data_IF_524246010829
#
_entry.id   IF_524246010829
#
_cell.length_a   1.000
_cell.length_b   1.000
_cell.length_c   1.000
_cell.angle_alpha   90.00
_cell.angle_beta   90.00
_cell.angle_gamma   90.00
#
_symmetry.space_group_name_H-M   'P 1'
#
loop_
_entity.id
_entity.type
_entity.pdbx_description
1 polymer ?
#
# COMPACT_ATOMS: atom_id res chain seq x y z
N UNK A 1 10.09 5.96 6.56
CA UNK A 1 10.23 4.64 6.56
C UNK A 1 9.85 4.02 8.19
N UNK A 2 9.08 3.20 8.38
CA UNK A 2 8.43 2.82 9.80
C UNK A 2 9.52 1.29 10.05
N UNK A 3 9.12 0.60 8.99
CA UNK A 3 9.74 -0.48 8.65
C UNK A 3 10.51 -1.33 7.68
N UNK A 4 11.65 -1.91 7.58
CA UNK A 4 12.11 -2.80 6.57
C UNK A 4 12.04 -4.05 6.96
N UNK A 5 11.03 -5.14 6.14
CA UNK A 5 10.88 -6.34 6.29
C UNK A 5 11.35 -7.29 5.67
N UNK A 6 11.84 -8.26 5.59
CA UNK A 6 12.64 -9.65 4.58
C UNK A 6 11.84 -11.13 4.85
N UNK A 7 11.17 -11.25 3.81
CA UNK A 7 9.82 -12.29 4.27
C UNK A 7 11.14 -13.35 3.18
N UNK A 8 11.42 -14.71 3.74
CA UNK A 8 12.78 -15.40 3.56
C UNK A 8 11.99 -16.92 3.22
N UNK A 9 11.90 -17.60 2.02
CA UNK A 9 12.13 -18.68 1.95
C UNK A 9 12.71 -19.93 2.64
N UNK A 10 12.09 -20.55 3.33
CA UNK A 10 10.82 -21.69 2.50
C UNK A 10 9.26 -21.32 3.40
N UNK A 11 9.52 -20.20 4.04
CA UNK A 11 8.85 -20.07 5.41
C UNK A 11 7.93 -18.36 5.53
N UNK A 12 8.60 -17.35 4.89
CA UNK A 12 8.51 -16.21 5.02
C UNK A 12 7.10 -15.40 4.92
N UNK A 13 6.45 -15.38 5.87
CA UNK A 13 5.18 -14.97 6.10
C UNK A 13 4.53 -14.06 6.87
N UNK A 14 3.46 -13.43 6.72
CA UNK A 14 2.91 -12.02 7.48
C UNK A 14 1.71 -12.63 7.85
N UNK A 15 1.20 -12.89 9.13
CA UNK A 15 -0.36 -13.46 9.27
C UNK A 15 -1.01 -12.43 9.14
N UNK A 16 -2.47 -12.50 8.91
CA UNK A 16 -3.83 -11.68 8.80
C UNK A 16 -3.71 -10.74 9.30
N UNK A 17 -3.72 -9.39 9.75
CA UNK A 17 -4.10 -8.09 11.08
C UNK A 17 -4.04 -7.13 10.76
N UNK A 18 -4.61 -6.63 11.05
CA UNK A 18 -5.14 -4.91 10.87
C UNK A 18 -4.11 -4.44 11.88
N UNK A 19 -3.46 -3.27 11.20
CA UNK A 19 -2.60 -2.11 11.78
C UNK A 19 -2.88 -1.45 12.73
N UNK A 20 -2.58 -1.33 14.26
CA UNK A 20 -2.66 -0.37 15.38
C UNK A 20 -2.65 0.87 15.04
N UNK A 21 -3.18 1.88 14.62
CA UNK A 21 -2.52 3.43 14.40
C UNK A 21 -1.82 3.40 15.76
N UNK A 22 -0.80 4.47 15.42
CA UNK A 22 0.50 4.81 16.20
C UNK A 22 -0.22 5.98 16.49
N UNK A 23 -1.16 7.05 16.16
CA UNK A 23 -1.83 8.14 16.93
C UNK A 23 -3.23 8.69 15.09
N UNK A 24 -3.88 9.60 16.56
CA UNK A 24 -4.63 9.82 15.98
C UNK A 24 -4.94 10.12 13.62
N UNK A 25 -4.05 10.25 13.82
CA UNK A 25 -3.39 10.98 12.56
C UNK A 25 -2.80 10.18 11.49
N UNK A 26 -3.19 8.72 12.03
CA UNK A 26 -2.25 7.74 11.27
C UNK A 26 -3.58 7.46 10.70
N UNK A 27 -3.67 7.25 8.94
CA UNK A 27 -5.17 7.16 8.29
C UNK A 27 -4.73 5.92 7.79
N UNK A 28 -3.81 5.09 7.29
CA UNK A 28 -3.00 3.73 6.41
C UNK A 28 -1.58 4.05 6.41
N UNK A 29 -1.50 2.79 5.71
CA UNK A 29 -0.08 2.30 5.42
C UNK A 29 0.63 1.94 3.65
N UNK A 30 1.43 2.51 3.52
CA UNK A 30 2.22 2.03 2.43
C UNK A 30 3.20 1.37 2.77
N UNK A 31 2.79 0.27 1.64
CA UNK A 31 3.91 -1.04 1.38
C UNK A 31 4.29 -1.02 -0.06
N UNK A 32 5.97 -1.32 -0.02
CA UNK A 32 6.81 -0.64 -1.47
C UNK A 32 7.67 -2.19 -1.45
N UNK A 33 7.39 -2.84 -2.94
CA UNK A 33 8.12 -4.22 -2.63
C UNK A 33 9.42 -3.52 -3.35
N UNK A 34 10.62 -3.46 -3.25
CA UNK A 34 11.59 -3.44 -3.60
C UNK A 34 11.86 -5.06 -4.47
N UNK A 35 12.45 -4.54 -5.64
CA UNK A 35 13.35 -4.96 -6.77
C UNK A 35 13.69 -6.52 -6.83
N UNK A 36 13.40 -7.14 -6.21
CA UNK A 36 14.25 -8.66 -5.53
C UNK A 36 13.67 -9.76 -5.97
N UNK A 37 14.09 -10.42 -6.86
CA UNK A 37 13.30 -12.12 -7.15
C UNK A 37 12.67 -12.91 -6.41
N UNK A 38 12.00 -13.19 -6.40
CA UNK A 38 11.24 -14.52 -5.29
C UNK A 38 9.55 -14.77 -6.11
N UNK A 39 9.19 -16.40 -4.99
CA UNK A 39 8.40 -16.43 -6.01
C UNK A 39 7.13 -16.60 -4.59
N UNK A 40 5.40 -16.67 -4.65
CA UNK A 40 4.85 -17.01 -3.52
C UNK A 40 5.17 -15.02 -3.09
N UNK A 41 4.18 -15.23 -1.82
CA UNK A 41 4.44 -13.49 -1.08
C UNK A 41 3.58 -12.88 -1.58
N UNK A 42 2.64 -13.40 -1.90
CA UNK A 42 1.63 -12.12 -2.75
C UNK A 42 0.92 -11.68 -1.17
N UNK A 43 0.87 -10.43 -1.54
CA UNK A 43 0.01 -9.41 -0.39
C UNK A 43 -1.80 -9.28 -0.70
N UNK A 44 -2.32 -9.34 0.21
CA UNK A 44 -3.93 -9.77 0.33
C UNK A 44 -4.11 -8.37 1.29
N UNK A 45 -5.13 -7.58 0.72
CA UNK A 45 -6.25 -6.72 1.60
C UNK A 45 -7.04 -6.82 1.42
N UNK A 46 -8.01 -7.06 2.46
CA UNK A 46 -9.14 -6.64 2.98
C UNK A 46 -9.76 -5.56 3.45
N UNK A 47 -11.20 -5.52 3.08
CA UNK A 47 -11.75 -4.37 3.95
C UNK A 47 -13.10 -4.96 4.33
N UNK A 48 -12.97 -4.91 5.54
CA UNK A 48 -14.29 -5.65 6.17
C UNK A 48 -15.55 -4.67 6.36
N UNK A 49 -16.38 -5.33 5.62
CA UNK A 49 -17.78 -4.67 5.92
C UNK A 49 -18.79 -5.40 6.23
N UNK A 50 -19.56 -5.65 6.71
CA UNK A 50 -20.34 -6.52 8.01
C UNK A 50 -21.82 -7.18 6.47
N UNK A 51 -21.62 -6.68 5.29
CA UNK A 51 -21.83 -6.87 3.67
C UNK A 51 -21.24 -7.36 2.55
N UNK A 52 -20.50 -7.66 2.93
CA UNK A 52 -18.98 -8.07 1.50
C UNK A 52 -17.44 -8.00 1.88
N UNK A 53 -17.02 -8.74 2.41
CA UNK A 53 -15.52 -9.00 2.50
C UNK A 53 -14.82 -8.59 1.19
N UNK A 54 -14.59 -7.27 0.66
CA UNK A 54 -13.76 -6.91 -0.62
C UNK A 54 -12.52 -7.30 -0.48
N UNK A 55 -11.72 -8.03 -1.11
CA UNK A 55 -10.21 -8.47 -0.87
C UNK A 55 -9.61 -8.40 -2.20
N UNK A 56 -8.32 -7.74 -2.04
CA UNK A 56 -7.76 -7.99 -3.25
C UNK A 56 -6.15 -8.53 -3.52
N UNK A 57 -5.74 -9.33 -3.94
CA UNK A 57 -4.30 -10.14 -3.57
C UNK A 57 -3.45 -9.76 -4.90
N UNK A 58 -2.50 -8.92 -4.37
CA UNK A 58 -1.18 -8.23 -5.33
C UNK A 58 -0.43 -9.72 -5.37
N UNK A 59 -0.22 -10.17 -6.64
CA UNK A 59 1.12 -10.76 -7.11
C UNK A 59 2.13 -9.81 -7.45
N UNK A 60 3.31 -10.20 -6.62
CA UNK A 60 4.60 -9.59 -7.17
C UNK A 60 5.58 -10.00 -7.09
N UNK A 61 5.26 -11.81 -7.40
CA UNK A 61 6.46 -12.36 -7.66
C UNK A 61 7.13 -12.49 -8.93
N UNK A 62 6.51 -11.88 -9.57
CA UNK A 62 6.97 -11.45 -11.34
C UNK A 62 8.75 -11.16 -11.76
N UNK A 63 9.01 -11.82 -12.47
CA UNK A 63 10.40 -11.58 -12.65
C UNK A 63 10.89 -10.02 -13.34
N UNK A 64 9.52 -9.28 -13.37
CA UNK A 64 10.16 -7.84 -14.08
C UNK A 64 11.00 -7.41 -12.42
N UNK A 65 11.98 -6.83 -12.80
CA UNK A 65 12.87 -5.50 -11.92
C UNK A 65 12.11 -4.24 -11.80
N UNK A 66 10.73 -4.34 -11.30
CA UNK A 66 10.30 -2.99 -10.71
C UNK A 66 9.64 -2.73 -9.46
N UNK A 67 9.67 -1.78 -9.19
CA UNK A 67 9.25 -1.11 -7.28
C UNK A 67 7.98 -1.31 -8.13
N UNK A 68 7.29 -2.27 -6.79
CA UNK A 68 5.89 -2.50 -7.00
C UNK A 68 5.25 -2.20 -5.55
N UNK A 69 4.05 -1.07 -5.25
CA UNK A 69 3.52 -1.14 -4.30
C UNK A 69 1.92 -0.87 -4.21
N UNK A 70 1.64 -0.94 -2.81
CA UNK A 70 0.24 -0.80 -2.33
C UNK A 70 0.06 0.03 -1.02
N UNK A 71 -0.94 0.99 -1.56
CA UNK A 71 -1.48 1.85 0.10
C UNK A 71 -3.10 1.49 0.07
N UNK A 72 -3.17 1.20 1.45
CA UNK A 72 -4.15 1.05 2.01
C UNK A 72 -4.84 1.48 3.56
N UNK A 73 -5.80 1.67 3.56
CA UNK A 73 -6.73 2.25 4.90
C UNK A 73 -5.96 1.77 6.28
N UNK A 74 -5.76 1.77 7.55
CA UNK A 74 -5.59 1.45 8.72
C UNK A 74 -6.27 -0.02 9.27
N UNK A 75 -7.63 0.28 9.05
CA UNK A 75 -8.50 -0.72 9.43
C UNK A 75 -8.69 -1.57 8.15
N UNK A 76 -7.81 -1.91 7.65
CA UNK A 76 -7.82 -3.03 6.34
C UNK A 76 -7.06 -4.33 7.37
N UNK A 77 -7.36 -5.40 6.88
CA UNK A 77 -6.81 -6.41 7.62
C UNK A 77 -5.72 -6.84 6.25
N UNK A 78 -4.72 -7.02 5.99
CA UNK A 78 -3.71 -7.48 5.58
C UNK A 78 -2.45 -8.60 5.65
N UNK A 79 -2.33 -9.56 4.91
CA UNK A 79 -1.48 -10.44 5.16
C UNK A 79 -0.23 -10.37 4.08
N UNK A 80 0.87 -11.45 4.36
CA UNK A 80 1.67 -11.71 3.04
C UNK A 80 1.73 -12.93 3.44
N UNK A 81 1.44 -13.64 2.33
CA UNK A 81 1.37 -15.21 1.74
C UNK A 81 2.46 -15.70 1.64
N UNK A 82 2.99 -17.38 2.05
CA UNK A 82 4.13 -17.48 2.17
C UNK A 82 5.30 -17.30 0.71
N UNK A 83 6.64 -16.82 1.37
CA UNK A 83 7.29 -17.11 0.62
C UNK A 83 8.07 -18.03 -0.09
N UNK A 84 7.79 -19.21 -1.09
CA UNK A 84 8.15 -20.76 -1.22
C UNK A 84 10.04 -20.57 -2.08
N UNK A 85 10.15 -19.56 -2.98
CA UNK A 85 11.48 -19.39 -3.47
C UNK A 85 12.38 -17.70 -3.42
N UNK A 86 13.67 -17.33 -2.93
CA UNK A 86 14.63 -15.92 -2.67
C UNK A 86 13.60 -15.45 -1.49
N UNK A 87 13.75 -14.45 -1.69
CA UNK A 87 13.81 -13.07 -0.39
C UNK A 87 12.52 -12.15 -0.87
N UNK A 88 11.66 -12.24 -0.47
CA UNK A 88 10.52 -10.83 -0.36
C UNK A 88 10.99 -9.46 0.22
N UNK A 89 11.51 -8.35 -0.28
CA UNK A 89 11.61 -7.36 0.85
C UNK A 89 10.85 -5.67 0.65
N UNK A 90 10.51 -5.81 1.60
CA UNK A 90 9.54 -4.61 1.68
C UNK A 90 10.09 -3.63 2.99
N UNK A 91 9.72 -2.21 2.50
CA UNK A 91 9.63 -0.81 2.97
C UNK A 91 7.81 -0.43 3.45
N UNK A 92 8.13 -0.51 4.48
CA UNK A 92 6.53 0.08 5.01
C UNK A 92 6.96 1.61 5.70
N UNK A 93 5.66 1.88 5.30
CA UNK A 93 5.25 3.54 5.59
C UNK A 93 4.16 3.73 6.08
N UNK A 94 4.14 4.47 7.42
CA UNK A 94 2.48 4.75 7.89
C UNK A 94 2.30 6.23 7.47
N UNK A 95 0.98 6.52 6.60
CA UNK A 95 0.53 7.41 6.40
C UNK A 95 -0.30 8.40 7.66
N UNK A 96 0.10 9.46 7.44
CA UNK A 96 -0.63 10.19 8.56
C UNK A 96 -1.36 11.84 7.26
N UNK A 97 -2.29 12.05 8.11
CA UNK A 97 -2.50 13.56 7.96
C UNK A 97 -2.77 14.21 8.82
N UNK A 98 -2.13 15.61 7.22
CA UNK A 98 -1.15 16.51 8.49
C UNK A 98 -1.62 17.65 9.04
N UNK A 99 -2.71 17.51 8.13
CA UNK A 99 -3.61 18.86 8.41
C UNK A 99 -5.54 18.20 9.78
N UNK A 100 -5.78 18.89 10.17
CA UNK A 100 -7.21 18.58 10.88
C UNK A 100 -7.56 20.01 10.20
N UNK A 101 -8.01 19.91 9.30
CA UNK A 101 -8.81 20.84 8.58
C UNK A 101 -10.08 20.56 8.91
N UNK A 102 -10.46 21.77 9.40
CA UNK A 102 -11.52 21.85 11.22
C UNK A 102 -12.76 21.61 10.45
N UNK A 103 -12.74 20.62 11.63
CA UNK A 103 -14.38 19.98 11.95
C UNK A 103 -15.37 20.25 10.96
N UNK A 104 -15.36 19.20 9.64
CA UNK A 104 -16.38 18.63 9.03
C UNK A 104 -15.62 17.49 7.95
N UNK A 105 -15.57 16.51 8.38
CA UNK A 105 -15.57 15.46 7.46
C UNK A 105 -16.31 15.20 6.41
N UNK A 106 -16.68 16.21 5.69
CA UNK A 106 -17.71 15.80 4.55
C UNK A 106 -17.54 14.41 3.65
N UNK A 107 -18.58 13.42 3.39
CA UNK A 107 -18.48 12.48 2.87
C UNK A 107 -17.47 12.43 1.50
N UNK A 108 -16.90 11.44 1.28
CA UNK A 108 -16.00 11.63 0.17
C UNK A 108 -16.21 11.64 -1.64
N UNK A 109 -17.57 11.94 -1.34
CA UNK A 109 -18.48 12.16 -3.10
C UNK A 109 -18.14 13.76 -3.05
N UNK A 110 -17.76 14.27 -2.69
CA UNK A 110 -17.74 16.30 -2.37
C UNK A 110 -16.20 17.14 -2.59
N UNK A 111 -15.47 16.42 -2.23
CA UNK A 111 -14.17 17.09 -1.81
C UNK A 111 -13.37 16.53 -3.50
N UNK A 112 -13.40 18.13 -4.16
CA UNK A 112 -12.41 18.28 -5.63
C UNK A 112 -11.25 17.26 -4.90
N UNK A 113 -10.68 16.21 -5.82
CA UNK A 113 -9.26 15.99 -5.21
C UNK A 113 -8.49 16.46 -6.03
N UNK A 114 -8.75 17.40 -6.91
CA UNK A 114 -7.87 18.37 -7.44
C UNK A 114 -7.66 19.42 -6.88
N UNK A 115 -8.10 19.87 -5.74
CA UNK A 115 -7.90 20.65 -4.51
C UNK A 115 -6.92 20.84 -3.85
N UNK A 116 -5.85 19.45 -3.41
CA UNK A 116 -4.88 19.10 -2.51
C UNK A 116 -3.51 18.83 -3.62
N UNK A 117 -2.77 20.33 -2.83
CA UNK A 117 -1.68 20.37 -2.91
C UNK A 117 -0.68 18.83 -3.59
N UNK A 118 -0.94 17.71 -2.64
CA UNK A 118 -0.29 16.87 -2.87
C UNK A 118 -1.19 16.02 -3.76
N UNK A 119 -2.31 16.29 -4.26
CA UNK A 119 -2.42 15.32 -5.43
C UNK A 119 -1.96 15.76 -6.71
N UNK A 120 -1.66 17.44 -6.96
CA UNK A 120 -0.73 17.46 -7.98
C UNK A 120 0.48 17.40 -7.87
N UNK A 121 1.33 17.62 -6.74
CA UNK A 121 2.57 16.79 -6.66
C UNK A 121 3.02 15.26 -7.28
N UNK A 122 1.70 14.47 -6.30
CA UNK A 122 1.92 13.04 -6.88
C UNK A 122 1.65 13.23 -8.87
N UNK A 123 0.79 14.07 -9.27
CA UNK A 123 0.27 14.10 -10.46
C UNK A 123 1.74 14.67 -11.39
N UNK A 124 2.38 15.68 -11.02
CA UNK A 124 3.18 16.33 -11.24
C UNK A 124 4.46 15.26 -11.25
N UNK A 125 4.68 14.13 -10.21
CA UNK A 125 5.79 13.08 -10.23
C UNK A 125 5.67 11.80 -11.09
N UNK A 126 4.29 11.70 -11.20
CA UNK A 126 3.35 10.72 -11.90
C UNK A 126 3.86 10.88 -13.47
N UNK A 127 3.62 12.01 -13.94
CA UNK A 127 3.91 12.36 -15.26
C UNK A 127 4.72 12.51 -15.79
N UNK A 128 5.72 13.02 -15.08
CA UNK A 128 7.49 13.27 -15.07
C UNK A 128 8.07 12.07 -15.90
N UNK A 129 8.48 12.21 -16.96
CA UNK A 129 9.67 10.98 -17.80
C UNK A 129 10.50 10.33 -17.05
N UNK A 130 10.91 11.71 -16.04
CA UNK A 130 12.11 11.12 -14.96
C UNK A 130 12.43 10.25 -13.93
N UNK A 131 10.95 10.27 -13.83
CA UNK A 131 10.57 9.72 -12.59
C UNK A 131 9.91 8.23 -12.50
N UNK A 132 9.78 7.59 -13.35
CA UNK A 132 9.14 6.97 -13.69
C UNK A 132 9.02 6.54 -15.22
N UNK A 133 10.14 5.89 -15.96
CA UNK A 133 10.08 5.57 -17.43
C UNK A 133 9.51 4.57 -17.66
N UNK A 134 8.82 3.30 -16.75
CA UNK A 134 7.74 2.64 -17.12
C UNK A 134 7.08 1.96 -15.62
N UNK A 135 6.24 2.98 -15.38
CA UNK A 135 5.58 3.25 -14.33
C UNK A 135 3.93 2.62 -14.33
N UNK A 136 3.56 0.92 -14.60
CA UNK A 136 2.01 0.44 -14.46
C UNK A 136 1.62 1.17 -12.94
N UNK A 137 0.19 2.02 -13.00
CA UNK A 137 -0.50 2.47 -12.01
C UNK A 137 -1.50 1.24 -11.89
N UNK A 138 -1.27 0.98 -10.48
CA UNK A 138 -2.66 -0.13 -10.23
C UNK A 138 -3.47 0.64 -9.63
N UNK A 139 -5.02 0.43 -9.77
CA UNK A 139 -5.59 1.48 -8.98
C UNK A 139 -6.22 1.76 -7.68
N UNK A 140 -5.94 2.69 -6.97
CA UNK A 140 -6.62 2.38 -5.77
C UNK A 140 -8.13 2.35 -5.22
N UNK A 141 -8.11 1.18 -4.28
CA UNK A 141 -9.52 0.91 -4.27
C UNK A 141 -10.04 1.79 -2.85
N UNK A 142 -10.69 2.44 -3.61
CA UNK A 142 -11.87 3.45 -2.65
C UNK A 142 -13.00 2.09 -1.88
#
# INVERSE_FOLDING_TARGET
MNSRQVYSAPSGKFKPHVDTPRGFTQFGSLVVCLPYRHQGGELRIAHGSAVGNQSITYNWSDQDVEIKWAAFYSDCEHEVKEVTAGHRITLTYNLYAHEQLGGIFRSPSTVETESFTLFHRAKEALTSPEFFPKGSLSPVVS
#
